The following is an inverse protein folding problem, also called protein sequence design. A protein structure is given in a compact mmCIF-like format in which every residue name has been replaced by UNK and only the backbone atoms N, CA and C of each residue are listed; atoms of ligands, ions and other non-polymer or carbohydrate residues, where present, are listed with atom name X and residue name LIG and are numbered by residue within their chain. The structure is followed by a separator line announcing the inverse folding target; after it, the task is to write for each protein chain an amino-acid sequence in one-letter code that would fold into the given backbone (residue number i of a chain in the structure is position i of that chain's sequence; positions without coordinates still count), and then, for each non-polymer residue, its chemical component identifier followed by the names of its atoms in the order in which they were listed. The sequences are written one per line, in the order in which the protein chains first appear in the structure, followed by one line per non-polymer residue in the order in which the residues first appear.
data_IF_418839015166
#
_entry.id   IF_418839015166
#
_cell.length_a   1.000
_cell.length_b   1.000
_cell.length_c   1.000
_cell.angle_alpha   90.00
_cell.angle_beta   90.00
_cell.angle_gamma   90.00
#
_symmetry.space_group_name_H-M   'P 1'
#
loop_
_entity.id
_entity.type
_entity.pdbx_description
1 polymer ?
#
# COMPACT_ATOMS: atom_id res chain seq x y z
N UNK A 1 -8.01 14.62 -0.81
CA UNK A 1 -7.05 15.01 -1.63
C UNK A 1 -6.28 14.57 -2.60
N UNK A 2 -5.86 15.39 -3.59
CA UNK A 2 -4.82 15.27 -4.33
C UNK A 2 -3.46 15.44 -4.39
N UNK A 3 -2.69 15.02 -4.16
CA UNK A 3 -0.98 14.92 -3.31
C UNK A 3 -0.56 13.77 -2.96
N UNK A 4 -0.01 13.13 -4.16
CA UNK A 4 1.25 13.41 -4.77
C UNK A 4 2.64 13.22 -3.59
N UNK A 5 3.20 12.19 -3.44
CA UNK A 5 4.85 10.92 -3.35
C UNK A 5 4.82 10.37 -4.18
N UNK A 6 5.51 10.35 -5.14
CA UNK A 6 6.26 8.83 -6.03
C UNK A 6 7.51 8.46 -5.21
N UNK A 7 7.81 7.23 -4.71
CA UNK A 7 8.87 6.42 -3.88
C UNK A 7 9.36 5.39 -5.37
N UNK A 8 10.50 5.82 -5.23
CA UNK A 8 11.31 5.34 -6.63
C UNK A 8 11.12 3.66 -6.62
N UNK A 9 11.34 3.32 -7.46
CA UNK A 9 11.78 1.65 -8.14
C UNK A 9 13.21 1.76 -8.34
N UNK A 10 14.24 1.11 -7.84
CA UNK A 10 15.38 0.76 -8.51
C UNK A 10 15.99 -0.73 -8.81
N UNK A 11 16.67 -0.22 -9.72
CA UNK A 11 17.14 -1.31 -10.52
C UNK A 11 18.05 -2.24 -10.14
N UNK A 12 17.84 -3.44 -9.79
CA UNK A 12 18.42 -4.64 -9.84
C UNK A 12 18.11 -5.88 -8.62
N UNK A 13 17.41 -6.75 -9.31
CA UNK A 13 17.41 -7.82 -8.79
C UNK A 13 16.54 -7.48 -7.51
N UNK A 14 16.31 -6.30 -7.47
CA UNK A 14 15.42 -5.94 -5.63
C UNK A 14 13.48 -5.75 -5.88
N UNK A 15 13.19 -6.15 -4.82
CA UNK A 15 12.10 -6.45 -4.33
C UNK A 15 11.27 -4.99 -4.50
N UNK A 16 10.16 -4.72 -5.18
CA UNK A 16 9.69 -3.03 -5.73
C UNK A 16 9.23 -2.51 -4.06
N UNK A 17 9.61 -1.25 -4.26
CA UNK A 17 9.28 -1.05 -2.82
C UNK A 17 8.01 0.46 -3.28
N UNK A 18 6.75 0.31 -2.47
CA UNK A 18 6.24 2.03 -2.14
C UNK A 18 6.30 2.43 -0.89
N UNK A 19 6.29 3.55 -1.00
CA UNK A 19 6.71 4.93 0.30
C UNK A 19 5.11 5.39 0.33
N UNK A 20 4.27 5.70 1.14
CA UNK A 20 2.97 6.38 1.13
C UNK A 20 3.56 7.10 2.57
N UNK A 21 3.28 8.87 2.29
CA UNK A 21 3.41 10.30 3.90
C UNK A 21 2.40 9.52 4.18
N UNK A 22 2.93 9.65 5.35
CA UNK A 22 2.46 9.35 6.92
C UNK A 22 1.02 10.17 7.43
N UNK A 23 1.11 11.52 7.02
CA UNK A 23 -0.16 12.38 7.95
C UNK A 23 -1.75 11.91 7.23
N UNK A 24 -1.74 11.78 6.32
CA UNK A 24 -3.30 11.15 5.75
C UNK A 24 -3.15 9.82 6.58
N UNK A 25 -2.48 9.04 5.77
CA UNK A 25 -2.40 7.60 6.81
C UNK A 25 -2.88 7.27 8.33
N UNK A 26 -1.59 7.99 9.15
CA UNK A 26 -2.45 8.66 10.64
C UNK A 26 -3.64 9.37 10.64
N UNK A 27 -4.44 9.96 10.15
CA UNK A 27 -5.64 10.15 10.18
C UNK A 27 -6.43 9.04 9.76
N UNK A 28 -6.27 8.24 8.98
CA UNK A 28 -7.23 7.02 8.57
C UNK A 28 -7.14 5.86 9.67
N UNK A 29 -6.40 6.30 10.88
CA UNK A 29 -6.08 4.90 12.01
C UNK A 29 -4.96 4.18 11.61
N UNK A 30 -4.51 4.07 10.49
CA UNK A 30 -2.90 3.49 10.27
C UNK A 30 -1.96 3.85 11.24
N UNK A 31 -1.71 3.68 12.75
CA UNK A 31 -0.60 3.80 13.32
C UNK A 31 0.58 2.95 13.73
N UNK A 32 1.50 3.08 14.25
CA UNK A 32 2.84 1.69 13.97
C UNK A 32 2.33 1.41 14.97
N UNK A 33 2.30 -0.25 14.74
CA UNK A 33 1.63 -1.50 15.67
C UNK A 33 0.42 -1.90 15.17
N UNK A 34 -0.19 -0.99 13.66
CA UNK A 34 -1.04 -1.43 13.58
C UNK A 34 -1.62 -2.60 12.92
N UNK A 35 -2.47 -3.67 12.87
CA UNK A 35 -2.26 -4.74 11.89
C UNK A 35 -3.51 -4.56 11.07
N UNK A 36 -3.01 -4.71 9.05
CA UNK A 36 -4.17 -4.74 8.36
C UNK A 36 -3.75 -5.83 7.25
N UNK A 37 -4.79 -5.93 6.78
CA UNK A 37 -4.82 -6.77 5.69
C UNK A 37 -4.19 -5.93 4.41
N UNK A 38 -3.23 -6.72 3.37
CA UNK A 38 -2.92 -6.10 2.24
C UNK A 38 -3.43 -7.26 0.81
N UNK A 39 -4.66 -6.83 0.61
CA UNK A 39 -5.40 -7.54 -0.63
C UNK A 39 -4.79 -7.18 -2.52
N UNK A 40 -4.39 -7.79 -2.95
CA UNK A 40 -4.00 -7.58 -4.41
C UNK A 40 -5.34 -7.86 -4.97
N UNK A 41 -6.04 -7.06 -6.07
CA UNK A 41 -6.73 -6.96 -6.64
C UNK A 41 -6.20 -6.67 -8.01
N UNK A 42 -6.20 -7.13 -9.59
CA UNK A 42 -6.40 -6.77 -10.46
C UNK A 42 -5.00 -5.75 -10.31
N UNK A 43 -5.81 -4.43 -11.22
CA UNK A 43 -4.91 -3.17 -11.55
C UNK A 43 -4.83 -2.16 -10.08
N UNK A 44 -5.27 -3.26 -8.61
CA UNK A 44 -4.64 -2.00 -7.24
C UNK A 44 -4.44 -3.06 -6.27
N UNK A 45 -4.41 -2.28 -5.14
CA UNK A 45 -4.21 -3.17 -4.33
C UNK A 45 -5.10 -2.44 -3.05
N UNK A 46 -6.00 -3.08 -2.03
CA UNK A 46 -6.68 -2.64 -0.83
C UNK A 46 -6.07 -2.65 0.04
N UNK A 47 -6.07 -1.98 1.06
CA UNK A 47 -5.60 -2.31 2.42
C UNK A 47 -6.25 -2.23 3.52
N UNK A 48 -6.54 -2.73 4.38
CA UNK A 48 -7.98 -2.87 5.80
C UNK A 48 -7.34 -2.80 6.97
N UNK A 49 -7.76 -1.57 7.32
CA UNK A 49 -7.27 -2.26 9.13
C UNK A 49 -7.90 -3.26 9.47
N UNK A 50 -7.33 -4.03 10.59
CA UNK A 50 -7.85 -5.71 11.07
C UNK A 50 -7.91 -4.69 12.38
N UNK A 51 -9.33 -4.92 13.04
CA UNK A 51 -9.96 -4.38 14.59
C UNK A 51 -10.46 -5.88 15.40
N UNK A 52 -10.86 -6.51 14.77
CA UNK A 52 -10.83 -8.09 15.27
C UNK A 52 -10.12 -8.59 15.79
N UNK A 53 -10.13 -8.72 17.35
CA UNK A 53 -8.98 -9.30 17.50
C UNK A 53 -8.65 -10.69 17.12
N UNK A 54 -9.57 -11.95 16.73
CA UNK A 54 -9.10 -13.26 16.80
C UNK A 54 -8.28 -12.75 14.92
N UNK A 55 -8.93 -12.06 13.78
CA UNK A 55 -8.25 -11.73 12.85
C UNK A 55 -6.92 -11.41 13.06
N UNK A 56 -6.71 -10.56 14.48
CA UNK A 56 -5.30 -9.80 14.63
C UNK A 56 -4.65 -11.54 14.65
N UNK A 57 -5.18 -11.99 15.09
CA UNK A 57 -4.38 -13.21 16.44
C UNK A 57 -3.90 -14.00 15.00
N UNK A 58 -5.31 -14.77 14.35
CA UNK A 58 -5.24 -15.37 12.68
C UNK A 58 -3.68 -14.68 12.00
N UNK A 59 -3.85 -13.49 11.35
CA UNK A 59 -2.55 -12.49 10.76
C UNK A 59 -1.12 -12.61 11.22
N UNK A 60 -0.81 -12.34 12.79
CA UNK A 60 -0.04 -12.39 13.49
C UNK A 60 0.64 -14.10 13.29
N UNK A 61 -0.03 -14.73 13.28
CA UNK A 61 0.57 -16.12 13.63
C UNK A 61 0.83 -16.56 11.82
N UNK A 62 -0.22 -16.26 10.89
CA UNK A 62 0.17 -16.58 9.48
C UNK A 62 1.73 -15.55 9.19
N UNK A 63 2.18 -14.17 9.46
CA UNK A 63 2.96 -13.78 9.57
C UNK A 63 4.41 -14.27 10.29
N UNK A 64 4.41 -15.12 11.11
CA UNK A 64 5.56 -15.97 11.90
C UNK A 64 5.81 -16.63 11.36
N UNK A 65 5.18 -17.16 10.35
CA UNK A 65 4.89 -18.62 9.37
C UNK A 65 5.97 -18.23 8.67
N UNK A 66 6.31 -17.24 8.04
CA UNK A 66 6.52 -16.53 6.73
C UNK A 66 7.74 -15.46 6.55
N UNK A 67 9.03 -15.60 7.06
CA UNK A 67 10.10 -14.76 7.64
C UNK A 67 10.15 -13.12 6.43
N UNK A 68 9.62 -13.28 5.63
CA UNK A 68 9.90 -12.72 4.15
C UNK A 68 8.62 -11.55 4.53
N UNK A 69 7.74 -11.77 4.92
CA UNK A 69 6.33 -11.41 5.38
C UNK A 69 6.56 -9.89 6.24
N UNK A 70 7.32 -9.41 6.98
CA UNK A 70 7.85 -8.63 8.13
C UNK A 70 8.10 -7.54 7.48
N UNK A 71 8.29 -6.86 6.28
CA UNK A 71 8.38 -5.65 5.77
C UNK A 71 7.74 -4.77 5.08
N UNK A 72 5.92 -4.91 4.86
CA UNK A 72 4.95 -4.04 4.99
C UNK A 72 4.54 -3.77 6.27
N UNK A 73 4.51 -2.33 6.86
CA UNK A 73 4.06 -2.11 8.00
C UNK A 73 4.05 -0.37 7.82
N UNK A 74 3.11 -0.07 8.88
CA UNK A 74 3.87 1.11 8.99
C UNK A 74 4.68 1.87 10.01
N UNK A 75 5.47 2.45 9.66
CA UNK A 75 6.74 3.24 10.24
C UNK A 75 6.40 4.00 12.19
N UNK A 76 7.48 4.06 12.55
CA UNK A 76 7.14 5.13 13.57
C UNK A 76 7.19 6.76 12.96
N UNK A 77 7.35 6.64 11.71
CA UNK A 77 7.04 8.61 11.36
C UNK A 77 5.56 8.22 11.04
N UNK A 78 4.97 7.17 10.63
CA UNK A 78 3.66 7.26 9.97
C UNK A 78 3.53 7.24 8.22
N UNK A 79 4.88 6.38 7.96
CA UNK A 79 4.57 6.44 6.53
C UNK A 79 4.06 4.98 6.26
N UNK A 80 3.36 4.74 5.75
CA UNK A 80 2.94 3.46 5.12
C UNK A 80 3.88 2.86 3.97
N UNK A 81 4.96 1.73 4.33
CA UNK A 81 5.53 1.13 3.69
C UNK A 81 5.63 -0.40 3.22
N UNK A 82 5.34 -0.55 2.18
CA UNK A 82 5.21 -1.76 1.37
C UNK A 82 6.21 -2.32 0.59
N UNK A 83 6.51 -3.47 0.63
CA UNK A 83 7.95 -3.81 -0.21
C UNK A 83 7.30 -5.76 -0.55
N UNK A 84 6.78 -5.81 -1.69
CA UNK A 84 6.81 -7.14 -2.59
C UNK A 84 6.69 -7.18 -3.82
N UNK A 85 6.85 -8.06 -4.61
CA UNK A 85 6.43 -8.78 -5.83
C UNK A 85 4.97 -8.11 -6.35
N UNK A 86 4.16 -8.54 -5.39
CA UNK A 86 2.92 -8.03 -6.00
C UNK A 86 2.26 -6.52 -6.41
N UNK A 87 3.10 -5.96 -6.05
CA UNK A 87 3.18 -4.14 -5.97
C UNK A 87 3.32 -4.19 -7.79
N UNK A 88 4.79 -5.03 -8.66
CA UNK A 88 4.96 -5.38 -9.92
C UNK A 88 3.18 -6.20 -10.34
N UNK A 89 3.23 -7.12 -10.00
CA UNK A 89 2.21 -7.86 -10.61
C UNK A 89 0.63 -7.34 -10.82
N UNK A 90 0.47 -6.17 -9.69
CA UNK A 90 -0.68 -5.32 -10.02
C UNK A 90 -0.13 -3.71 -10.71
N UNK A 91 1.14 -3.87 -11.63
CA UNK A 91 1.63 -2.94 -12.25
C UNK A 91 1.62 -1.87 -11.79
N UNK A 92 1.87 -1.77 -10.94
CA UNK A 92 1.78 -0.29 -9.57
C UNK A 92 3.26 0.31 -9.44
N UNK A 93 4.21 -0.57 -10.24
CA UNK A 93 5.20 -0.08 -10.34
C UNK A 93 5.50 1.16 -11.63
N UNK A 94 6.59 1.84 -11.57
CA UNK A 94 7.01 2.46 -13.17
C UNK A 94 6.16 3.76 -13.58
N UNK A 95 4.94 3.64 -12.69
CA UNK A 95 3.59 4.71 -12.94
C UNK A 95 2.85 5.67 -12.10
N UNK A 96 2.31 7.07 -12.47
CA UNK A 96 1.69 7.77 -11.21
C UNK A 96 0.68 6.52 -10.94
N UNK A 97 0.54 7.20 -9.30
CA UNK A 97 -0.45 6.14 -8.78
C UNK A 97 -1.48 7.26 -8.18
N UNK A 98 -2.84 6.42 -8.25
CA UNK A 98 -3.75 7.27 -7.14
C UNK A 98 -4.23 6.62 -6.15
N UNK A 99 -4.14 7.32 -4.87
CA UNK A 99 -4.09 6.72 -3.45
C UNK A 99 -5.62 7.77 -3.17
N UNK A 100 -6.06 6.43 -2.92
CA UNK A 100 -7.60 7.07 -1.77
C UNK A 100 -7.20 6.22 -0.49
N UNK A 101 -7.51 7.73 0.49
CA UNK A 101 -7.21 7.28 1.87
C UNK A 101 -8.72 7.40 2.87
N UNK A 102 -9.17 7.03 3.42
CA UNK A 102 -10.51 6.41 3.90
C UNK A 102 -10.00 5.94 5.40
N UNK A 103 -11.17 6.31 6.23
CA UNK A 103 -11.00 5.49 7.88
C UNK A 103 -10.85 4.27 7.62
N UNK A 104 -9.61 3.19 8.25
CA UNK A 104 -9.60 2.12 8.53
C UNK A 104 -9.56 1.06 6.49
N UNK A 105 -9.07 2.13 5.79
CA UNK A 105 -9.00 1.99 4.90
C UNK A 105 -8.24 3.14 3.63
N UNK A 106 -7.16 1.48 2.66
CA UNK A 106 -6.44 2.66 1.88
C UNK A 106 -6.43 2.10 0.54
N UNK A 107 -6.73 2.34 -0.71
CA UNK A 107 -6.91 1.89 -2.10
C UNK A 107 -5.58 2.80 -2.86
N UNK A 108 -5.11 1.84 -3.42
CA UNK A 108 -4.02 1.92 -4.25
C UNK A 108 -4.01 1.91 -5.43
N UNK A 109 -4.00 2.62 -7.01
CA UNK A 109 -4.54 2.05 -7.97
C UNK A 109 -3.42 2.94 -8.74
N UNK A 110 -3.31 2.38 -10.28
CA UNK A 110 -2.82 2.84 -11.74
C UNK A 110 -3.31 4.06 -11.52
N UNK A 111 -2.88 5.24 -11.57
CA UNK A 111 -3.53 6.72 -12.24
C UNK A 111 -3.60 6.55 -13.86
N UNK A 112 -4.80 6.18 -14.18
CA UNK A 112 -5.33 6.21 -15.36
C UNK A 112 -4.91 7.89 -16.20
N UNK A 113 -3.81 7.99 -16.74
CA UNK A 113 -3.82 9.65 -17.79
C UNK A 113 -5.18 9.30 -18.56
N UNK A 114 -5.69 10.18 -18.12
CA UNK A 114 -7.29 10.20 -18.92
C UNK A 114 -6.47 11.69 -19.99
N UNK A 115 -6.26 10.63 -21.52
CA UNK A 115 -6.35 11.39 -22.81
C UNK A 115 -7.38 11.79 -22.98
N UNK A 116 -7.11 13.31 -23.03
CA UNK A 116 -8.34 14.02 -23.71
C UNK A 116 -8.52 13.71 -24.92
N UNK A 117 -8.36 12.71 -25.31
CA UNK A 117 -8.85 12.53 -26.80
C UNK A 117 -9.95 13.71 -27.40
N UNK A 118 -9.46 15.07 -27.74
CA UNK A 118 -9.75 16.02 -28.32
C UNK A 118 -10.15 15.68 -29.84
N UNK A 119 -11.06 14.76 -30.11
CA UNK A 119 -11.37 14.64 -31.71
C UNK A 119 -12.03 16.32 -31.89
N UNK A 120 -11.48 17.23 -32.67
CA UNK A 120 -12.23 17.73 -33.77
C UNK A 120 -13.07 18.93 -32.89
#
# INVERSE_FOLDING_TARGET
MNGSTIIQTTIGGFIPELIIDGEDIIKAGFVAVAVFKIEPYQDRLVITLVSDEEEIERLLLARDAHPHIGMDGIRDNGELYLARDWLTQCGLTWQPLAISVMPGKVVIQAQQRITQHNMY
#
